data_IF_674392225693
#
_entry.id   IF_674392225693
#
_cell.length_a   1.000
_cell.length_b   1.000
_cell.length_c   1.000
_cell.angle_alpha   90.00
_cell.angle_beta   90.00
_cell.angle_gamma   90.00
#
_symmetry.space_group_name_H-M   'P 1'
#
loop_
_entity.id
_entity.type
_entity.pdbx_description
1 polymer ?
#
# COMPACT_ATOMS: atom_id res chain seq x y z
N UNK A 1 -19.43 -0.59 11.73
CA UNK A 1 -18.87 -0.20 10.58
C UNK A 1 -17.94 0.60 10.37
N UNK A 2 -18.38 1.80 10.39
CA UNK A 2 -17.73 2.98 10.23
C UNK A 2 -16.59 3.02 10.62
N UNK A 3 -16.37 2.82 11.83
CA UNK A 3 -14.64 2.69 12.95
C UNK A 3 -13.91 1.80 11.68
N UNK A 4 -13.98 0.59 11.53
CA UNK A 4 -13.30 -0.26 10.63
C UNK A 4 -12.74 0.32 9.20
N UNK A 5 -13.98 0.83 8.91
CA UNK A 5 -13.62 1.44 7.11
C UNK A 5 -12.75 2.77 7.30
N UNK A 6 -13.28 3.46 8.18
CA UNK A 6 -11.60 4.75 8.82
C UNK A 6 -10.82 4.30 9.43
N UNK A 7 -10.24 2.92 10.06
CA UNK A 7 -9.09 2.52 10.01
C UNK A 7 -8.25 1.83 9.04
N UNK A 8 -9.00 1.37 8.22
CA UNK A 8 -8.72 0.42 6.62
C UNK A 8 -8.21 2.09 5.58
N UNK A 9 -8.91 3.06 5.93
CA UNK A 9 -8.78 3.96 4.61
C UNK A 9 -7.16 4.74 5.55
N UNK A 10 -7.28 4.83 6.65
CA UNK A 10 -5.78 5.54 7.42
C UNK A 10 -5.00 4.32 7.33
N UNK A 11 -4.97 3.31 6.88
CA UNK A 11 -4.29 2.39 7.02
C UNK A 11 -3.42 2.53 5.55
N UNK A 12 -4.21 2.74 4.73
CA UNK A 12 -3.76 2.80 2.91
C UNK A 12 -3.44 3.94 2.79
N UNK A 13 -3.64 5.37 3.64
CA UNK A 13 -3.12 6.48 3.50
C UNK A 13 -1.58 5.98 4.21
N UNK A 14 -1.61 5.81 5.50
CA UNK A 14 -0.14 5.44 6.04
C UNK A 14 0.95 5.35 5.29
N UNK A 15 0.59 3.66 4.78
CA UNK A 15 1.65 3.22 3.51
C UNK A 15 1.94 4.03 2.74
N UNK A 16 0.82 4.89 2.12
CA UNK A 16 1.13 5.76 0.36
C UNK A 16 2.17 6.49 1.15
N UNK A 17 1.95 7.09 2.26
CA UNK A 17 2.50 8.66 2.41
C UNK A 17 4.31 8.36 3.16
N UNK A 18 3.82 7.26 3.93
CA UNK A 18 5.39 5.92 4.63
C UNK A 18 5.84 5.86 2.40
N UNK A 19 5.72 5.46 1.90
CA UNK A 19 6.57 4.88 0.39
C UNK A 19 6.63 6.76 0.04
N UNK A 20 5.53 7.76 0.29
CA UNK A 20 6.64 8.96 -0.36
C UNK A 20 7.41 9.70 0.44
N UNK A 21 7.93 9.11 1.99
CA UNK A 21 9.41 9.69 2.37
C UNK A 21 8.57 10.42 3.65
N UNK A 22 7.39 10.69 3.99
CA UNK A 22 6.73 11.28 4.84
C UNK A 22 7.10 10.11 6.61
N UNK A 23 6.52 10.95 7.47
CA UNK A 23 6.52 9.82 8.57
C UNK A 23 4.99 9.33 8.89
N UNK A 24 5.32 8.19 9.70
CA UNK A 24 4.27 7.54 9.70
C UNK A 24 3.48 8.03 11.27
N UNK A 25 1.80 7.86 10.98
CA UNK A 25 1.08 8.12 12.07
C UNK A 25 1.35 7.23 13.35
N UNK A 26 1.18 8.83 14.38
CA UNK A 26 1.96 8.14 15.35
C UNK A 26 0.37 7.92 16.36
N UNK A 27 0.96 6.51 17.14
CA UNK A 27 -0.83 5.67 18.07
C UNK A 27 -1.63 6.28 18.60
N UNK A 28 -0.98 7.88 19.10
CA UNK A 28 -1.59 8.85 19.76
C UNK A 28 -2.91 9.50 19.08
N UNK A 29 -2.34 9.71 17.76
CA UNK A 29 -3.00 10.65 16.67
C UNK A 29 -4.27 9.26 15.90
N UNK A 30 -3.92 8.20 15.61
CA UNK A 30 -4.83 7.27 15.14
C UNK A 30 -5.97 7.15 16.23
N UNK A 31 -5.48 6.60 17.75
CA UNK A 31 -6.61 6.45 18.59
C UNK A 31 -7.17 7.64 18.89
N UNK A 32 -6.90 8.89 18.49
CA UNK A 32 -8.02 10.16 18.23
C UNK A 32 -8.78 10.28 16.60
N UNK A 33 -7.94 10.04 16.10
CA UNK A 33 -9.15 9.84 14.50
C UNK A 33 -9.91 9.02 14.25
N UNK A 34 -9.36 7.62 15.36
CA UNK A 34 -11.04 6.77 15.26
C UNK A 34 -11.71 6.89 16.24
N UNK A 35 -11.53 7.93 17.13
CA UNK A 35 -12.25 8.20 18.55
C UNK A 35 -12.54 7.26 19.39
N UNK A 36 -10.77 6.60 19.52
CA UNK A 36 -10.59 5.91 20.65
C UNK A 36 -9.84 6.55 21.38
N UNK A 37 -9.72 6.25 23.03
CA UNK A 37 -8.84 6.19 23.63
C UNK A 37 -7.10 5.71 23.23
N UNK A 38 -6.20 6.16 24.00
CA UNK A 38 -4.96 5.45 23.97
C UNK A 38 -4.95 3.77 24.61
N UNK A 39 -5.46 3.29 26.16
CA UNK A 39 -5.85 2.70 26.44
C UNK A 39 -6.11 1.34 25.52
N UNK A 40 -7.67 1.72 25.01
CA UNK A 40 -8.04 0.98 24.03
C UNK A 40 -7.40 0.41 22.65
N UNK A 41 -6.94 1.44 22.12
CA UNK A 41 -5.70 1.28 21.05
C UNK A 41 -4.86 0.24 21.12
N UNK A 42 -4.23 0.61 22.67
CA UNK A 42 -3.11 -0.31 23.09
C UNK A 42 -3.57 -1.90 22.95
N UNK A 43 -4.35 -1.66 23.63
CA UNK A 43 -5.07 -2.85 24.01
C UNK A 43 -5.82 -4.18 22.98
N UNK A 44 -6.66 -3.22 22.13
CA UNK A 44 -7.17 -3.40 20.70
C UNK A 44 -7.24 -3.60 19.47
N UNK A 45 -6.26 -2.30 19.48
CA UNK A 45 -6.32 -1.95 18.04
C UNK A 45 -5.23 -1.79 17.45
N UNK A 46 -3.63 -2.22 17.98
CA UNK A 46 -2.30 -2.34 17.77
C UNK A 46 -1.77 -3.73 16.77
N UNK A 47 -2.43 -4.60 17.05
CA UNK A 47 -2.09 -5.99 16.08
C UNK A 47 -3.04 -5.12 14.84
N UNK A 48 -4.29 -5.53 14.81
CA UNK A 48 -4.92 -4.94 13.64
C UNK A 48 -4.45 -3.83 12.73
N UNK A 49 -4.21 -3.00 12.94
CA UNK A 49 -3.37 -1.75 12.65
C UNK A 49 -2.24 -2.56 11.72
N UNK A 50 -1.52 -3.17 12.40
CA UNK A 50 0.06 -3.54 11.74
C UNK A 50 -0.42 -4.48 10.40
N UNK A 51 -1.38 -4.99 11.21
CA UNK A 51 -1.51 -6.25 9.50
C UNK A 51 -2.14 -5.59 9.01
N UNK A 52 -3.48 -4.40 8.86
CA UNK A 52 -3.59 -3.68 7.84
C UNK A 52 -2.66 -3.13 6.83
N UNK A 53 -1.89 -2.39 7.61
CA UNK A 53 -0.31 -1.84 6.89
C UNK A 53 0.52 -2.73 6.65
N UNK A 54 1.00 -3.94 7.39
CA UNK A 54 1.38 -4.86 6.19
C UNK A 54 0.87 -5.34 5.09
N UNK A 55 -0.51 -5.03 5.26
CA UNK A 55 -1.43 -5.81 3.65
C UNK A 55 -1.14 -5.10 2.93
N UNK A 56 -1.63 -3.61 2.83
CA UNK A 56 -0.97 -2.55 1.99
C UNK A 56 0.28 -2.49 1.37
N UNK A 57 0.94 -2.36 2.50
CA UNK A 57 2.84 -2.40 1.80
C UNK A 57 3.23 -3.70 0.58
N UNK A 58 2.08 -4.42 0.82
CA UNK A 58 2.34 -6.16 0.40
C UNK A 58 1.55 -5.99 -1.19
N UNK A 59 0.38 -5.32 -0.88
CA UNK A 59 -0.61 -5.32 -1.99
C UNK A 59 0.45 -4.22 -3.13
N UNK A 60 1.25 -2.84 -2.50
CA UNK A 60 1.49 -2.10 -3.38
C UNK A 60 3.22 -2.72 -4.04
N UNK A 61 3.79 -3.61 -3.25
CA UNK A 61 5.07 -4.20 -3.68
C UNK A 61 4.72 -4.95 -4.26
N UNK A 62 3.79 -5.90 -4.71
CA UNK A 62 3.56 -7.21 -5.23
C UNK A 62 2.53 -6.42 -7.02
N UNK A 63 1.91 -5.33 -6.61
CA UNK A 63 1.62 -4.85 -8.05
C UNK A 63 2.62 -3.86 -8.72
N UNK A 64 3.58 -3.87 -7.93
CA UNK A 64 4.46 -3.00 -8.65
C UNK A 64 5.59 -4.10 -9.31
N UNK A 65 5.66 -4.95 -8.67
CA UNK A 65 6.37 -5.95 -9.18
C UNK A 65 5.93 -6.50 -10.24
N UNK A 66 4.37 -6.76 -10.54
CA UNK A 66 3.78 -7.38 -11.65
C UNK A 66 3.55 -6.24 -12.92
N UNK A 67 3.53 -5.24 -12.60
CA UNK A 67 3.37 -4.03 -13.45
C UNK A 67 5.14 -4.22 -13.87
N UNK A 68 5.43 -4.05 -13.56
CA UNK A 68 7.20 -4.27 -13.81
C UNK A 68 7.90 -5.43 -14.62
N UNK A 69 6.80 -6.80 -14.21
CA UNK A 69 7.21 -7.98 -14.74
C UNK A 69 6.95 -7.52 -16.50
N UNK A 70 5.21 -7.33 -16.52
CA UNK A 70 4.57 -7.14 -18.35
C UNK A 70 5.11 -6.43 -18.62
N UNK A 71 5.84 -5.15 -18.30
CA UNK A 71 6.21 -4.28 -19.01
C UNK A 71 7.63 -5.09 -19.89
N UNK A 72 8.29 -5.64 -18.65
CA UNK A 72 9.89 -5.86 -19.36
C UNK A 72 9.17 -6.94 -20.75
N UNK A 73 8.28 -8.35 -19.97
CA UNK A 73 8.02 -8.70 -21.19
C UNK A 73 7.01 -8.24 -22.55
N UNK A 74 6.75 -7.17 -22.57
CA UNK A 74 6.15 -6.39 -23.73
C UNK A 74 7.30 -6.04 -24.23
N UNK A 75 8.75 -5.27 -23.57
CA UNK A 75 10.06 -4.47 -24.15
C UNK A 75 10.45 -6.24 -24.78
N UNK A 76 10.42 -7.06 -24.26
CA UNK A 76 11.29 -8.42 -24.88
C UNK A 76 10.73 -8.52 -26.13
N UNK A 77 9.50 -8.79 -26.10
CA UNK A 77 8.39 -9.10 -26.81
C UNK A 77 8.35 -8.31 -28.79
N UNK A 78 7.99 -7.04 -28.33
CA UNK A 78 8.07 -5.80 -29.38
C UNK A 78 9.88 -5.37 -29.68
N UNK A 79 10.99 -6.26 -29.14
CA UNK A 79 12.18 -6.13 -29.39
C UNK A 79 12.36 -7.34 -30.49
N UNK A 80 11.75 -7.92 -31.11
CA UNK A 80 11.64 -8.37 -32.15
C UNK A 80 12.04 -7.60 -33.57
N UNK A 81 12.87 -7.72 -34.47
CA UNK A 81 12.87 -6.87 -35.76
C UNK A 81 12.04 -6.92 -35.82
N UNK A 82 11.07 -5.94 -36.37
CA UNK A 82 10.30 -6.24 -37.73
C UNK A 82 11.18 -6.22 -38.45
N UNK A 83 11.01 -7.26 -39.40
CA UNK A 83 11.55 -7.72 -40.91
C UNK A 83 10.77 -6.46 -41.76
N UNK A 84 11.28 -5.61 -41.44
CA UNK A 84 10.76 -4.87 -42.62
C UNK A 84 11.07 -5.11 -44.05
N UNK A 85 10.34 -6.02 -44.63
CA UNK A 85 10.55 -6.52 -46.10
C UNK A 85 11.08 -5.22 -46.68
N UNK A 86 11.57 -4.82 -47.22
CA UNK A 86 11.59 -3.35 -47.98
C UNK A 86 11.52 -4.06 -49.16
N UNK A 87 10.21 -3.55 -49.70
CA UNK A 87 9.95 -3.85 -51.11
C UNK A 87 10.46 -3.26 -52.27
#
# INVERSE_FOLDING_TARGET
>A
MERLKALIWLAAQDVKETLSGRGPYQYGDLAALVGVNKTNWSQNYVEHWEVMVRLFARLDTDSLKQVSRSRSQQKATNCQPSIAQMN
#
